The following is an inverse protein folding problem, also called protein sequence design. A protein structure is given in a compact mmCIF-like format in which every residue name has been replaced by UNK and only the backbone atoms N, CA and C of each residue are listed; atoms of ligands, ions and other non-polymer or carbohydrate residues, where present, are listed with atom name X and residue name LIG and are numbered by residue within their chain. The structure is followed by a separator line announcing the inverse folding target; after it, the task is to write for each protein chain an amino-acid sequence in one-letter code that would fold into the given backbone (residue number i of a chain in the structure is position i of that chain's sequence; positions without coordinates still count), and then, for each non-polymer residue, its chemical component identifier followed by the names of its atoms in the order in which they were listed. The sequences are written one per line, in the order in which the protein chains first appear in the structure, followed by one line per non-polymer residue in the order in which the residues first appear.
data_IF_333997245137
#
_entry.id   IF_333997245137
#
_cell.length_a   1.000
_cell.length_b   1.000
_cell.length_c   1.000
_cell.angle_alpha   90.00
_cell.angle_beta   90.00
_cell.angle_gamma   90.00
#
_symmetry.space_group_name_H-M   'P 1'
#
loop_
_entity.id
_entity.type
_entity.pdbx_description
1 polymer ?
#
# COMPACT_ATOMS: atom_id res chain seq x y z
N UNK A 1 29.78 11.02 3.32
CA UNK A 1 29.03 11.04 2.56
C UNK A 1 28.57 9.95 4.27
N UNK A 2 26.93 11.24 4.09
CA UNK A 2 26.63 10.87 5.53
C UNK A 2 25.90 9.18 5.31
N UNK A 3 25.89 8.39 5.45
CA UNK A 3 25.55 7.05 5.66
C UNK A 3 24.33 7.17 6.46
N UNK A 4 23.39 7.79 6.03
CA UNK A 4 21.73 7.76 6.73
C UNK A 4 21.40 5.92 6.65
N UNK A 5 21.26 5.67 7.88
CA UNK A 5 21.11 3.98 8.42
C UNK A 5 19.48 4.12 8.20
N UNK A 6 19.39 4.03 6.77
CA UNK A 6 17.85 3.46 6.70
C UNK A 6 17.02 2.81 7.01
N UNK A 7 17.62 1.82 7.90
CA UNK A 7 17.30 0.43 8.88
C UNK A 7 15.85 0.83 9.31
N UNK A 8 15.25 1.94 9.82
CA UNK A 8 13.77 2.38 10.26
C UNK A 8 12.45 3.18 10.33
N UNK A 9 12.31 2.84 8.86
CA UNK A 9 11.10 3.62 8.35
C UNK A 9 9.74 2.83 9.22
N UNK A 10 9.33 3.16 10.39
CA UNK A 10 8.06 2.39 10.43
C UNK A 10 6.67 2.09 9.84
N UNK A 11 5.98 1.16 9.57
CA UNK A 11 4.95 1.39 8.85
C UNK A 11 4.04 2.34 9.46
N UNK A 12 3.81 2.04 10.89
CA UNK A 12 3.18 3.68 11.13
C UNK A 12 3.25 4.29 10.73
N UNK A 13 4.47 5.21 10.22
CA UNK A 13 4.25 6.27 9.45
C UNK A 13 3.79 6.48 8.58
N UNK A 14 4.52 5.30 7.60
CA UNK A 14 3.66 5.17 6.45
C UNK A 14 2.02 5.11 6.40
N UNK A 15 1.24 4.34 7.59
CA UNK A 15 -0.09 4.85 7.57
C UNK A 15 -0.10 6.15 7.81
N UNK A 16 0.15 6.85 9.18
CA UNK A 16 0.09 8.30 8.98
C UNK A 16 -0.06 8.88 7.88
N UNK A 17 0.84 8.56 6.94
CA UNK A 17 0.85 9.36 5.84
C UNK A 17 0.02 9.26 4.83
N UNK A 18 -0.30 7.53 4.86
CA UNK A 18 -1.75 7.47 3.82
C UNK A 18 -2.86 7.92 5.12
N UNK A 19 -3.06 7.88 5.82
CA UNK A 19 -4.51 8.43 6.28
C UNK A 19 -4.75 9.76 6.41
N UNK A 20 -3.16 10.27 6.61
CA UNK A 20 -3.91 11.91 6.24
C UNK A 20 -3.75 12.34 4.73
N UNK A 21 -3.49 11.21 4.28
CA UNK A 21 -3.65 11.70 2.67
C UNK A 21 -2.39 13.38 2.23
N UNK A 22 -1.32 13.14 2.90
CA UNK A 22 -0.99 14.53 2.94
C UNK A 22 0.21 14.53 1.77
N UNK A 23 0.42 13.25 0.97
CA UNK A 23 0.99 13.59 -0.29
C UNK A 23 -0.10 13.51 -1.57
N UNK A 24 0.47 14.49 -2.60
CA UNK A 24 -0.75 14.72 -3.49
C UNK A 24 -1.76 13.38 -3.74
N UNK A 25 -2.84 13.23 -4.11
CA UNK A 25 -3.73 11.96 -4.13
C UNK A 25 -3.25 11.40 -5.82
N UNK A 26 -1.87 11.85 -6.51
CA UNK A 26 -2.05 11.22 -7.32
C UNK A 26 -1.59 12.01 -8.43
N UNK A 27 -1.24 11.63 -10.27
CA UNK A 27 -1.06 10.72 -10.23
C UNK A 27 0.23 9.90 -9.88
N UNK A 28 0.21 8.83 -8.67
CA UNK A 28 0.98 7.84 -8.94
C UNK A 28 1.49 6.44 -9.73
N UNK A 29 2.53 6.35 -10.24
CA UNK A 29 2.97 5.14 -11.26
C UNK A 29 2.97 4.10 -10.15
N UNK A 30 2.04 3.33 -10.43
CA UNK A 30 2.31 1.44 -9.93
C UNK A 30 3.16 0.87 -10.86
N UNK A 31 3.93 -0.17 -10.08
CA UNK A 31 4.75 -1.17 -10.76
C UNK A 31 4.39 -2.05 -11.68
N UNK A 32 3.01 -1.98 -12.26
CA UNK A 32 3.10 -2.68 -13.37
C UNK A 32 2.74 -1.51 -14.99
N UNK A 33 3.44 -0.21 -14.58
CA UNK A 33 2.99 0.79 -15.23
C UNK A 33 1.47 1.61 -15.00
N UNK A 34 0.42 0.95 -14.79
CA UNK A 34 -0.80 1.98 -14.41
C UNK A 34 -0.84 2.81 -13.43
N UNK A 35 -1.51 3.76 -13.78
CA UNK A 35 -1.51 5.18 -12.82
C UNK A 35 -2.39 4.82 -11.74
N UNK A 36 -2.53 5.23 -10.88
CA UNK A 36 -2.98 5.41 -9.17
C UNK A 36 -3.76 6.80 -8.65
N UNK A 37 -4.71 6.88 -8.53
CA UNK A 37 -5.62 7.97 -8.04
C UNK A 37 -6.00 7.47 -6.99
N UNK A 38 -5.96 8.35 -6.27
CA UNK A 38 -6.54 8.13 -4.33
C UNK A 38 -7.82 8.65 -4.37
N UNK A 39 -9.13 8.05 -4.71
CA UNK A 39 -10.39 9.18 -4.40
C UNK A 39 -10.67 9.16 -2.35
N UNK A 40 -10.66 7.86 -2.09
CA UNK A 40 -10.54 7.60 -0.58
C UNK A 40 -9.82 6.41 0.00
N UNK A 41 -8.80 7.26 0.86
CA UNK A 41 -8.20 5.79 1.46
C UNK A 41 -8.44 4.76 2.13
N UNK A 42 -9.71 4.75 2.59
CA UNK A 42 -10.29 3.49 3.39
C UNK A 42 -10.12 3.73 4.67
N UNK A 43 -11.17 3.24 5.56
CA UNK A 43 -11.31 2.84 6.88
C UNK A 43 -9.90 2.35 7.56
N UNK A 44 -9.66 3.13 8.37
CA UNK A 44 -8.26 1.94 9.70
C UNK A 44 -8.84 0.54 9.82
N UNK A 45 -8.34 -0.10 9.39
CA UNK A 45 -8.29 -1.31 10.24
C UNK A 45 -7.66 -1.72 11.39
N UNK A 46 -8.34 -2.03 12.68
CA UNK A 46 -7.53 -2.19 14.15
C UNK A 46 -7.44 -3.64 14.67
N UNK A 47 -8.03 -4.29 13.62
CA UNK A 47 -8.42 -5.69 13.47
C UNK A 47 -6.87 -6.57 12.79
N UNK A 48 -7.08 -7.54 12.59
CA UNK A 48 -6.14 -8.77 11.66
C UNK A 48 -6.86 -8.43 10.42
N UNK A 49 -6.42 -8.91 9.44
CA UNK A 49 -6.15 -8.84 7.91
C UNK A 49 -5.43 -7.28 7.40
N UNK A 50 -5.95 -6.46 6.40
CA UNK A 50 -5.65 -5.45 5.95
C UNK A 50 -5.43 -4.15 6.27
N UNK A 51 -4.37 -3.44 6.23
CA UNK A 51 -4.41 -2.09 7.10
C UNK A 51 -5.54 -0.89 7.22
N UNK A 52 -5.85 -1.12 5.72
CA UNK A 52 -7.54 0.15 5.30
C UNK A 52 -8.48 -0.82 4.41
N UNK A 53 -9.59 -0.64 4.84
CA UNK A 53 -10.93 -1.20 4.23
C UNK A 53 -11.32 -0.45 3.77
N UNK A 54 -11.96 -0.80 2.45
CA UNK A 54 -13.09 -0.29 1.43
C UNK A 54 -12.29 1.11 0.61
N UNK A 55 -11.25 1.05 0.53
CA UNK A 55 -10.45 2.03 -0.01
C UNK A 55 -10.86 2.23 -1.59
N UNK A 56 -10.98 3.57 -2.22
CA UNK A 56 -11.59 3.91 -3.37
C UNK A 56 -10.28 4.47 -4.42
N UNK A 57 -10.17 4.13 -5.02
CA UNK A 57 -9.12 4.47 -5.98
C UNK A 57 -9.65 4.86 -7.55
N UNK A 58 -8.95 5.15 -8.14
CA UNK A 58 -8.88 5.33 -9.96
C UNK A 58 -7.75 4.96 -10.60
N UNK A 59 -8.29 3.61 -11.41
CA UNK A 59 -6.38 3.21 -11.75
C UNK A 59 -7.05 3.04 -13.14
N UNK A 60 -5.95 3.91 -13.58
CA UNK A 60 -6.26 4.35 -15.56
C UNK A 60 -7.35 5.23 -15.10
N UNK A 61 -8.44 4.87 -15.45
CA UNK A 61 -9.66 5.22 -15.65
C UNK A 61 -11.02 5.16 -15.32
N UNK A 62 -10.67 3.75 -14.41
CA UNK A 62 -11.62 2.78 -13.85
C UNK A 62 -10.97 3.06 -12.17
N UNK A 63 -12.87 3.30 -11.71
CA UNK A 63 -13.14 3.10 -10.50
C UNK A 63 -13.11 1.70 -9.60
N UNK A 64 -11.92 1.80 -8.49
CA UNK A 64 -11.68 0.50 -7.88
C UNK A 64 -12.40 0.67 -6.34
N UNK A 65 -12.73 -0.45 -6.12
CA UNK A 65 -12.93 -0.31 -4.40
C UNK A 65 -12.29 -1.93 -3.77
N UNK A 66 -12.21 -1.45 -2.67
CA UNK A 66 -10.95 -2.91 -1.94
C UNK A 66 -10.07 -2.26 -1.06
N UNK A 67 -9.47 -3.34 -0.55
CA UNK A 67 -8.56 -2.81 0.81
C UNK A 67 -7.34 -2.51 0.37
N UNK A 68 -6.46 -1.43 1.67
CA UNK A 68 -5.03 -1.50 0.82
C UNK A 68 -4.25 -2.29 2.29
N UNK A 69 -3.17 -2.61 1.49
CA UNK A 69 -2.03 -2.97 2.78
C UNK A 69 -0.65 -2.13 2.58
N UNK A 70 -0.21 -1.51 3.37
CA UNK A 70 0.92 -1.19 3.60
C UNK A 70 2.61 -1.83 4.28
N UNK A 71 3.55 -1.66 3.50
CA UNK A 71 4.71 -2.47 4.03
C UNK A 71 6.06 -1.70 4.22
N UNK A 72 6.67 -1.68 4.84
CA UNK A 72 8.05 -1.01 4.48
C UNK A 72 8.63 -1.27 3.07
N UNK A 73 8.69 -2.68 2.80
CA UNK A 73 9.42 -3.33 1.25
C UNK A 73 7.93 -4.05 0.61
N UNK A 74 8.16 -4.23 -0.50
CA UNK A 74 6.77 -4.98 -1.36
C UNK A 74 7.35 -6.25 -1.28
N UNK A 75 9.00 -7.08 -0.66
CA UNK A 75 8.98 -8.24 -0.43
C UNK A 75 8.32 -8.56 0.69
N UNK A 76 7.83 -7.83 1.65
CA UNK A 76 7.29 -8.67 2.85
C UNK A 76 5.74 -8.80 2.84
N UNK A 77 5.17 -8.57 1.61
CA UNK A 77 3.87 -9.83 1.43
C UNK A 77 3.83 -11.11 1.52
N UNK A 78 5.12 -11.62 0.75
CA UNK A 78 4.94 -12.91 0.56
C UNK A 78 5.51 -13.38 2.25
N UNK A 79 6.96 -12.40 2.71
CA UNK A 79 7.20 -12.91 3.86
C UNK A 79 6.30 -12.83 4.86
N UNK A 80 5.35 -12.04 4.95
CA UNK A 80 3.82 -12.32 6.03
C UNK A 80 3.28 -13.10 5.50
N UNK A 81 3.25 -13.60 4.34
CA UNK A 81 2.35 -15.04 3.93
C UNK A 81 1.08 -14.50 3.37
N UNK A 82 0.35 -13.41 3.48
CA UNK A 82 -0.36 -12.53 2.79
C UNK A 82 -0.71 -13.57 1.45
N UNK A 83 -0.32 -13.48 0.27
CA UNK A 83 -0.82 -13.78 -0.66
C UNK A 83 -1.20 -15.54 -0.56
N UNK A 84 -1.02 -16.10 0.98
CA UNK A 84 -1.75 -17.65 1.26
C UNK A 84 -3.00 -17.09 2.35
N UNK A 85 -3.18 -16.10 2.44
CA UNK A 85 -4.43 -15.64 3.47
C UNK A 85 -5.69 -14.63 2.65
N UNK A 86 -6.58 -15.98 2.37
CA UNK A 86 -7.68 -15.27 2.07
C UNK A 86 -8.13 -13.84 2.61
N UNK A 87 -7.64 -13.70 3.64
CA UNK A 87 -8.22 -12.42 4.64
C UNK A 87 -8.05 -11.18 3.82
N UNK A 88 -6.37 -11.17 2.92
CA UNK A 88 -5.88 -10.24 1.87
C UNK A 88 -6.66 -10.26 0.49
N UNK A 89 -7.21 -10.94 -0.18
CA UNK A 89 -7.72 -11.17 -1.29
C UNK A 89 -8.45 -9.86 -2.22
N UNK A 90 -9.24 -9.23 -1.10
CA UNK A 90 -9.81 -8.08 -1.14
C UNK A 90 -8.55 -6.79 -1.34
N UNK A 91 -7.26 -7.07 -1.10
CA UNK A 91 -6.48 -5.99 -1.27
C UNK A 91 -6.51 -5.78 -2.94
N UNK A 92 -6.75 -4.24 -3.19
CA UNK A 92 -6.00 -3.77 -4.11
C UNK A 92 -5.03 -2.87 -4.61
N UNK A 93 -4.24 -3.05 -3.85
CA UNK A 93 -3.11 -1.96 -3.69
C UNK A 93 -2.02 -2.03 -2.45
N UNK A 94 -1.25 -3.28 -2.45
CA UNK A 94 -0.02 -2.50 -1.80
C UNK A 94 0.31 -1.51 -2.07
N UNK A 95 0.75 -0.80 -0.68
CA UNK A 95 1.47 0.69 -0.89
C UNK A 95 2.51 -0.04 -0.12
N UNK A 96 4.01 0.62 -1.00
CA UNK A 96 5.24 0.76 -0.08
C UNK A 96 6.29 1.64 -0.48
N UNK A 97 7.25 1.80 0.48
CA UNK A 97 8.31 3.09 0.18
C UNK A 97 9.59 2.44 -0.06
N UNK A 98 9.75 1.13 -0.19
CA UNK A 98 10.57 0.62 -1.13
C UNK A 98 10.10 -0.52 -2.06
N UNK A 99 10.02 -0.31 -3.34
CA UNK A 99 9.85 -1.49 -3.99
C UNK A 99 11.29 -2.28 -3.62
N UNK A 100 11.01 -3.24 -3.62
CA UNK A 100 12.35 -3.76 -3.60
C UNK A 100 12.21 -5.67 -4.19
N UNK A 101 11.06 -5.84 -4.36
CA UNK A 101 10.63 -7.44 -4.85
C UNK A 101 9.75 -6.98 -6.84
N UNK A 102 9.89 -7.89 -7.88
CA UNK A 102 9.89 -7.67 -8.70
C UNK A 102 8.55 -8.85 -8.64
N UNK A 103 7.95 -9.38 -7.75
CA UNK A 103 6.97 -10.24 -7.69
C UNK A 103 6.01 -9.25 -6.93
N UNK A 104 4.57 -9.74 -7.89
CA UNK A 104 2.92 -9.17 -7.73
C UNK A 104 2.66 -9.41 -6.17
N UNK A 105 2.56 -8.28 -5.55
CA UNK A 105 1.06 -8.72 -4.49
C UNK A 105 0.49 -9.69 -4.62
#
# INVERSE_FOLDING_TARGET
MTDFNLKRVPESLLSHIWKGQWLKQGPFPASDGRVVRVKWAGRENKDSGPDFLNATIVLDDEVVTGDIELHVKSSDWRSHGHHLDPHFNNVILQVVFWDDSKKPA
#
